data_IF_394599968142
#
_entry.id   IF_394599968142
#
_cell.length_a   1.000
_cell.length_b   1.000
_cell.length_c   1.000
_cell.angle_alpha   90.00
_cell.angle_beta   90.00
_cell.angle_gamma   90.00
#
_symmetry.space_group_name_H-M   'P 1'
#
loop_
_entity.id
_entity.type
_entity.pdbx_description
1 polymer ?
#
# COMPACT_ATOMS: atom_id res chain seq x y z
N UNK A 1 7.77 -1.15 -38.36
CA UNK A 1 7.00 0.45 -37.70
C UNK A 1 5.40 -0.13 -37.03
N UNK A 2 5.45 -1.94 -36.46
CA UNK A 2 4.13 -1.98 -35.71
C UNK A 2 5.17 -3.07 -34.40
N UNK A 3 5.93 -2.03 -34.04
CA UNK A 3 7.02 -3.08 -33.52
C UNK A 3 7.45 -2.38 -31.77
N UNK A 4 6.45 -1.58 -31.49
CA UNK A 4 6.49 -0.49 -30.20
C UNK A 4 5.46 -0.91 -29.16
N UNK A 5 4.53 -1.80 -29.61
CA UNK A 5 3.31 -1.88 -28.98
C UNK A 5 2.92 -3.89 -28.83
N UNK A 6 4.22 -4.22 -29.66
CA UNK A 6 3.85 -6.16 -29.76
C UNK A 6 4.35 -7.01 -28.50
N UNK A 7 4.23 -6.27 -27.85
CA UNK A 7 5.14 -7.43 -26.05
C UNK A 7 4.24 -6.63 -24.79
N UNK A 8 3.38 -6.67 -24.87
CA UNK A 8 2.35 -6.63 -23.42
C UNK A 8 2.73 -8.05 -23.06
N UNK A 9 4.30 -8.65 -22.84
CA UNK A 9 4.21 -9.64 -22.21
C UNK A 9 4.04 -9.79 -20.68
N UNK A 10 3.11 -10.55 -20.42
CA UNK A 10 2.60 -12.08 -19.40
C UNK A 10 2.45 -10.93 -18.17
N UNK A 11 1.27 -10.40 -17.50
CA UNK A 11 0.93 -9.86 -16.31
C UNK A 11 -0.10 -11.16 -16.04
N UNK A 12 0.69 -12.84 -16.21
CA UNK A 12 0.25 -14.06 -16.29
C UNK A 12 0.93 -14.97 -15.17
N UNK A 13 1.14 -14.00 -14.35
CA UNK A 13 1.71 -14.88 -12.79
C UNK A 13 0.52 -14.45 -12.17
N UNK A 14 -0.41 -15.22 -12.16
CA UNK A 14 -1.29 -15.39 -10.52
C UNK A 14 -1.92 -14.24 -10.46
N UNK A 15 -2.51 -13.35 -11.21
CA UNK A 15 -2.76 -11.65 -11.14
C UNK A 15 -3.56 -11.60 -9.80
N UNK A 16 -4.00 -12.39 -8.65
CA UNK A 16 -4.80 -12.01 -7.51
C UNK A 16 -3.76 -11.58 -6.54
N UNK A 17 -2.63 -12.55 -6.42
CA UNK A 17 -1.90 -11.67 -4.95
C UNK A 17 -1.64 -10.71 -5.62
N UNK A 18 -0.69 -10.30 -6.26
CA UNK A 18 0.14 -8.87 -6.79
C UNK A 18 -0.77 -8.07 -7.01
N UNK A 19 -2.17 -7.92 -7.55
CA UNK A 19 -3.52 -6.67 -7.44
C UNK A 19 -4.00 -6.32 -6.26
N UNK A 20 -3.88 -7.45 -5.20
CA UNK A 20 -4.37 -7.51 -3.80
C UNK A 20 -3.01 -6.79 -2.86
N UNK A 21 -1.63 -7.32 -3.22
CA UNK A 21 -0.79 -6.06 -2.53
C UNK A 21 -0.82 -4.94 -3.06
N UNK A 22 -0.81 -4.65 -4.33
CA UNK A 22 -1.26 -3.20 -4.98
C UNK A 22 -2.22 -2.59 -4.60
N UNK A 23 -3.73 -2.57 -4.19
CA UNK A 23 -4.75 -2.51 -3.61
C UNK A 23 -4.31 -2.16 -2.17
N UNK A 24 -4.20 -3.11 -1.19
CA UNK A 24 -3.78 -2.58 -0.12
C UNK A 24 -2.42 -1.18 0.12
N UNK A 25 -1.90 -1.68 -1.17
CA UNK A 25 -0.47 -0.35 -0.73
C UNK A 25 -1.34 0.99 -1.26
N UNK A 26 -2.21 0.91 -1.84
CA UNK A 26 -3.02 2.35 -2.36
C UNK A 26 -3.72 2.55 -1.09
N UNK A 27 -4.50 1.68 -0.67
CA UNK A 27 -5.32 2.14 0.83
C UNK A 27 -4.51 2.73 1.75
N UNK A 28 -3.50 2.18 2.26
CA UNK A 28 -2.31 2.56 3.04
C UNK A 28 -2.03 3.87 3.02
N UNK A 29 -1.81 4.18 1.45
CA UNK A 29 -1.54 5.55 1.16
C UNK A 29 -2.49 6.50 1.52
N UNK A 30 -4.00 6.10 1.16
CA UNK A 30 -5.08 6.73 1.43
C UNK A 30 -5.55 7.18 2.76
N UNK A 31 -5.21 6.11 3.34
CA UNK A 31 -5.27 6.25 5.46
C UNK A 31 -3.93 6.84 5.51
N UNK A 32 -2.57 7.08 4.86
CA UNK A 32 -1.76 8.25 5.68
C UNK A 32 -2.34 9.49 5.43
N UNK A 33 -2.45 9.67 4.28
CA UNK A 33 -2.88 10.91 3.66
C UNK A 33 -4.27 11.56 4.48
N UNK A 34 -5.19 10.40 4.99
CA UNK A 34 -6.34 10.74 5.80
C UNK A 34 -5.77 11.47 6.95
N UNK A 35 -5.00 10.72 7.73
CA UNK A 35 -4.30 10.66 9.04
C UNK A 35 -3.24 12.17 9.48
N UNK A 36 -2.84 12.42 8.15
CA UNK A 36 -2.17 13.77 8.14
C UNK A 36 -3.11 15.08 7.94
N UNK A 37 -3.97 14.73 7.22
CA UNK A 37 -5.46 15.57 6.75
C UNK A 37 -6.27 16.23 8.53
N UNK A 38 -6.38 14.70 9.35
CA UNK A 38 -6.99 14.56 10.43
C UNK A 38 -5.78 15.74 11.30
N UNK A 39 -4.26 15.03 11.22
CA UNK A 39 -4.04 16.03 12.22
C UNK A 39 -3.65 17.20 12.36
N UNK A 40 -3.88 17.83 10.86
CA UNK A 40 -3.81 19.64 10.73
C UNK A 40 -5.18 19.93 11.19
N UNK A 41 -6.22 19.05 10.75
CA UNK A 41 -7.53 19.58 11.73
C UNK A 41 -7.57 19.68 12.48
N UNK A 42 -6.90 18.49 13.93
CA UNK A 42 -6.26 18.64 15.24
C UNK A 42 -6.03 19.75 16.18
N UNK A 43 -6.78 20.27 16.69
CA UNK A 43 -5.87 21.39 17.89
C UNK A 43 -5.44 20.36 18.77
N UNK A 44 -4.00 20.61 19.23
CA UNK A 44 -3.04 20.26 19.52
C UNK A 44 -3.48 19.09 21.05
N UNK A 45 -4.55 18.78 21.60
CA UNK A 45 -5.35 17.98 22.11
C UNK A 45 -5.64 16.63 22.11
N UNK A 46 -5.82 16.46 20.89
CA UNK A 46 -5.86 15.23 20.08
C UNK A 46 -5.09 14.69 19.14
N UNK A 47 -3.69 15.02 19.39
CA UNK A 47 -2.75 14.29 18.44
C UNK A 47 -2.37 12.97 18.33
N UNK A 48 -3.23 12.26 19.30
CA UNK A 48 -2.89 10.26 19.68
C UNK A 48 -3.44 9.44 18.64
N UNK A 49 -4.75 10.10 18.46
CA UNK A 49 -5.77 9.62 17.40
C UNK A 49 -5.08 9.59 15.64
N UNK A 50 -4.95 11.34 15.08
CA UNK A 50 -4.32 11.33 13.85
C UNK A 50 -3.10 10.27 13.73
N UNK A 51 -2.08 10.52 14.71
CA UNK A 51 -0.91 9.61 14.69
C UNK A 51 -0.99 8.26 14.66
N UNK A 52 -1.87 7.85 15.55
CA UNK A 52 -2.45 5.92 15.32
C UNK A 52 -3.25 5.81 13.91
N UNK A 53 -3.76 6.81 13.17
CA UNK A 53 -4.37 6.37 12.48
C UNK A 53 -3.13 6.79 10.91
N UNK A 54 -1.88 7.38 11.24
CA UNK A 54 -1.22 7.24 10.20
C UNK A 54 -0.05 6.22 10.02
N UNK A 55 0.14 5.82 11.25
CA UNK A 55 1.45 4.77 11.94
C UNK A 55 0.13 3.57 11.12
N UNK A 56 -0.76 3.31 11.27
CA UNK A 56 -1.89 2.16 10.79
C UNK A 56 -1.85 2.05 9.52
N UNK A 57 -1.70 3.57 8.42
CA UNK A 57 -1.74 3.71 7.32
C UNK A 57 -0.46 3.34 6.61
N UNK A 58 0.56 3.10 7.40
CA UNK A 58 1.94 2.59 6.55
C UNK A 58 1.91 1.16 7.67
N UNK A 59 1.72 0.91 8.21
CA UNK A 59 2.04 -0.67 8.37
C UNK A 59 1.05 -1.84 7.40
N UNK A 60 -0.37 -0.90 7.25
CA UNK A 60 -1.09 -1.62 5.97
C UNK A 60 -0.58 -1.39 4.77
N UNK A 61 0.66 -0.41 4.08
CA UNK A 61 1.09 -0.47 2.86
C UNK A 61 2.73 -0.99 3.43
N UNK A 62 3.14 -1.33 4.32
CA UNK A 62 5.06 -1.94 4.56
C UNK A 62 4.34 -3.79 4.45
N UNK A 63 3.11 -4.06 5.49
CA UNK A 63 3.19 -5.24 5.98
C UNK A 63 2.82 -6.08 4.74
N UNK A 64 2.31 -6.26 3.97
CA UNK A 64 1.39 -7.07 2.82
C UNK A 64 2.87 -7.36 2.42
N UNK A 65 3.56 -6.28 1.58
CA UNK A 65 4.71 -6.78 1.08
C UNK A 65 5.83 -7.36 1.60
N UNK A 66 6.73 -7.49 2.86
CA UNK A 66 6.96 -7.85 3.84
C UNK A 66 6.60 -9.11 3.49
N UNK A 67 5.43 -9.73 4.24
CA UNK A 67 4.97 -11.08 4.06
C UNK A 67 5.00 -11.67 2.86
N UNK A 68 4.42 -11.26 1.74
CA UNK A 68 4.62 -11.93 0.63
C UNK A 68 6.35 -12.25 0.56
N UNK A 69 7.21 -11.32 0.35
CA UNK A 69 8.37 -11.55 0.84
C UNK A 69 8.63 -12.45 1.31
N UNK A 70 8.64 -12.55 2.20
CA UNK A 70 8.63 -13.37 3.96
C UNK A 70 8.99 -14.73 3.40
N UNK A 71 7.52 -14.99 2.69
CA UNK A 71 7.07 -16.35 2.06
C UNK A 71 7.74 -16.79 1.09
N UNK A 72 7.92 -16.18 0.50
CA UNK A 72 8.76 -16.43 -1.10
C UNK A 72 10.23 -17.05 -0.77
N UNK A 73 10.81 -16.03 0.39
CA UNK A 73 12.37 -16.42 0.76
C UNK A 73 12.00 -18.03 1.59
N UNK A 74 10.83 -18.51 2.34
CA UNK A 74 10.58 -19.72 3.09
C UNK A 74 10.07 -20.57 2.43
N UNK A 75 9.59 -20.61 1.22
CA UNK A 75 9.12 -21.60 0.29
C UNK A 75 10.32 -21.78 -0.76
#
# INVERSE_FOLDING_TARGET
MDEVFGRRDTNTGSGVGRTVVWGLRLLGLVIVVLGLALWLLTSAGLVLLPGVVVVAGLAVMVIPGLLAGLVELLS
#
